data_IF_679893194544
#
_entry.id   IF_679893194544
#
_cell.length_a   1.000
_cell.length_b   1.000
_cell.length_c   1.000
_cell.angle_alpha   90.00
_cell.angle_beta   90.00
_cell.angle_gamma   90.00
#
_symmetry.space_group_name_H-M   'P 1'
#
loop_
_entity.id
_entity.type
_entity.pdbx_description
1 polymer ?
#
# COMPACT_ATOMS: atom_id res chain seq x y z
N UNK A 1 -25.48 -2.43 4.59
CA UNK A 1 -23.83 -1.42 4.46
C UNK A 1 -23.08 -0.77 5.62
N UNK A 2 -22.04 -1.03 5.66
CA UNK A 2 -21.09 -0.47 7.07
C UNK A 2 -20.94 0.64 6.23
N UNK A 3 -21.20 1.90 7.09
CA UNK A 3 -20.83 3.10 6.93
C UNK A 3 -19.22 3.14 6.60
N UNK A 4 -18.99 4.24 5.66
CA UNK A 4 -18.17 4.52 5.34
C UNK A 4 -17.40 5.37 7.14
N UNK A 5 -18.54 5.51 8.14
CA UNK A 5 -17.88 6.28 9.74
C UNK A 5 -17.03 5.10 10.43
N UNK A 6 -17.37 3.52 9.75
CA UNK A 6 -17.03 2.76 10.87
C UNK A 6 -15.20 2.33 10.26
N UNK A 7 -15.01 2.23 9.00
CA UNK A 7 -13.45 2.03 9.22
C UNK A 7 -12.80 3.29 9.95
N UNK A 8 -13.69 4.53 9.58
CA UNK A 8 -12.83 5.89 9.82
C UNK A 8 -12.63 5.44 11.71
N UNK A 9 -13.63 5.10 12.27
CA UNK A 9 -13.39 4.78 13.51
C UNK A 9 -12.17 3.62 13.92
N UNK A 10 -12.27 2.56 13.42
CA UNK A 10 -11.42 1.57 13.39
C UNK A 10 -9.69 2.09 13.29
N UNK A 11 -9.71 2.88 12.14
CA UNK A 11 -7.88 3.42 11.81
C UNK A 11 -8.50 4.21 13.09
N UNK A 12 -9.16 5.08 13.84
CA UNK A 12 -8.78 6.19 14.45
C UNK A 12 -8.12 5.42 15.95
N UNK A 13 -8.36 4.16 16.13
CA UNK A 13 -8.39 3.19 17.54
C UNK A 13 -7.00 2.54 17.14
N UNK A 14 -6.45 2.83 16.25
CA UNK A 14 -4.96 2.68 15.87
C UNK A 14 -3.92 2.91 16.94
N UNK A 15 -2.80 2.12 17.63
CA UNK A 15 -1.87 2.73 17.70
C UNK A 15 -1.15 3.49 16.68
N UNK A 16 -1.25 4.44 16.66
CA UNK A 16 -0.16 5.24 15.19
C UNK A 16 1.03 5.55 15.69
N UNK A 17 1.21 6.11 17.44
CA UNK A 17 2.77 5.96 17.74
C UNK A 17 3.27 4.56 17.52
N UNK A 18 2.93 3.47 18.18
CA UNK A 18 3.47 2.25 17.63
C UNK A 18 3.75 2.23 16.49
N UNK A 19 2.71 2.80 15.30
CA UNK A 19 3.09 2.77 13.97
C UNK A 19 3.69 3.42 13.38
N UNK A 20 4.14 4.33 14.14
CA UNK A 20 5.33 5.11 13.44
C UNK A 20 7.07 4.94 13.90
N UNK A 21 7.01 4.60 15.12
CA UNK A 21 8.11 3.68 15.26
C UNK A 21 8.48 2.80 14.53
N UNK A 22 8.02 1.92 14.22
CA UNK A 22 8.14 0.66 13.75
C UNK A 22 8.32 1.23 11.72
N UNK A 23 7.38 2.30 11.47
CA UNK A 23 8.04 3.07 10.12
C UNK A 23 9.45 3.01 10.14
N UNK A 24 9.55 4.35 10.88
CA UNK A 24 11.23 4.81 11.40
C UNK A 24 11.98 3.54 11.43
N UNK A 25 11.68 2.39 12.18
CA UNK A 25 13.02 1.73 12.34
C UNK A 25 12.71 0.67 11.22
N UNK A 26 11.65 0.28 10.90
CA UNK A 26 12.06 -1.22 9.82
C UNK A 26 11.31 -0.34 8.62
N UNK A 27 10.58 0.67 8.22
CA UNK A 27 10.05 0.92 6.95
C UNK A 27 8.89 0.39 6.63
N UNK A 28 8.23 -0.22 7.42
CA UNK A 28 7.19 -0.91 7.91
C UNK A 28 6.27 -1.15 9.12
N UNK A 29 4.94 -0.82 9.22
CA UNK A 29 4.10 -1.44 10.26
C UNK A 29 2.89 -1.96 9.68
N UNK A 30 2.71 -3.30 10.54
CA UNK A 30 1.67 -4.36 10.06
C UNK A 30 0.08 -3.72 11.39
N UNK A 31 -0.57 -3.71 10.94
CA UNK A 31 -1.97 -3.40 11.99
C UNK A 31 -2.39 -4.82 12.56
N UNK A 32 -3.61 -4.58 13.19
CA UNK A 32 -4.69 -5.51 13.60
C UNK A 32 -5.35 -5.88 12.33
N UNK A 33 -6.40 -5.98 12.31
CA UNK A 33 -7.58 -6.29 11.53
C UNK A 33 -8.61 -4.73 11.69
N UNK A 34 -7.81 -4.40 9.88
CA UNK A 34 -9.54 -3.15 10.11
C UNK A 34 -10.24 -3.29 9.48
N UNK A 35 -9.85 -4.31 8.33
CA UNK A 35 -11.54 -4.91 7.46
C UNK A 35 -11.98 -6.03 8.27
N UNK A 36 -13.49 -5.81 8.24
CA UNK A 36 -14.26 -7.19 8.25
C UNK A 36 -14.28 -8.46 7.81
N UNK A 37 -14.56 -9.53 7.75
CA UNK A 37 -14.34 -10.49 6.73
C UNK A 37 -15.95 -10.22 5.69
N UNK A 38 -16.71 -9.76 6.12
CA UNK A 38 -17.64 -9.03 4.91
C UNK A 38 -17.48 -8.11 4.42
N UNK A 39 -16.27 -7.15 4.63
CA UNK A 39 -15.48 -6.00 3.93
C UNK A 39 -14.79 -6.89 2.95
N UNK A 40 -14.22 -7.55 3.48
CA UNK A 40 -12.90 -8.12 2.88
C UNK A 40 -14.03 -9.24 1.23
N UNK A 41 -15.06 -9.85 1.81
CA UNK A 41 -15.54 -10.42 1.09
C UNK A 41 -16.22 -9.61 -0.28
N UNK A 42 -16.79 -8.53 0.40
CA UNK A 42 -17.26 -7.57 -0.20
C UNK A 42 -16.46 -6.84 -1.88
N UNK A 43 -15.13 -6.61 -0.91
CA UNK A 43 -13.97 -6.21 -2.23
C UNK A 43 -13.55 -7.21 -3.37
N UNK A 44 -13.58 -8.47 -2.51
CA UNK A 44 -13.14 -9.42 -3.84
C UNK A 44 -14.33 -9.78 -4.28
N UNK A 45 -15.58 -9.58 -4.21
CA UNK A 45 -16.94 -9.64 -4.98
C UNK A 45 -16.75 -8.11 -5.87
N UNK A 46 -15.92 -7.33 -5.76
CA UNK A 46 -15.78 -6.41 -7.07
C UNK A 46 -15.12 -6.65 -7.95
N UNK A 47 -14.01 -7.62 -7.79
CA UNK A 47 -12.98 -8.01 -9.03
C UNK A 47 -13.91 -8.45 -9.67
N UNK A 48 -15.02 -8.90 -9.93
CA UNK A 48 -15.33 -9.43 -11.57
C UNK A 48 -16.09 -8.14 -11.87
N UNK A 49 -16.81 -6.81 -11.54
CA UNK A 49 -17.38 -6.11 -12.26
C UNK A 49 -16.44 -5.18 -12.74
N UNK A 50 -16.31 -5.28 -14.04
CA UNK A 50 -14.97 -4.90 -15.42
C UNK A 50 -15.81 -2.99 -14.78
N UNK A 51 -16.55 -3.09 -14.77
CA UNK A 51 -17.25 -1.69 -14.84
C UNK A 51 -16.01 -0.40 -13.67
N UNK A 52 -16.26 -1.18 -12.64
CA UNK A 52 -15.50 -0.61 -11.52
C UNK A 52 -14.10 -0.04 -11.40
N UNK A 53 -13.14 -1.10 -13.24
CA UNK A 53 -12.26 -0.17 -13.08
C UNK A 53 -11.75 0.07 -14.49
N UNK A 54 -10.91 1.32 -14.15
CA UNK A 54 -9.77 1.38 -15.28
C UNK A 54 -9.06 1.55 -16.02
N UNK A 55 -8.58 0.33 -15.85
CA UNK A 55 -7.86 -0.81 -16.27
C UNK A 55 -7.16 -2.24 -15.90
N UNK A 56 -7.36 -3.60 -16.31
CA UNK A 56 -6.90 -4.69 -16.22
C UNK A 56 -5.28 -4.42 -16.41
N UNK A 57 -4.42 -5.30 -15.68
CA UNK A 57 -2.74 -5.52 -16.12
C UNK A 57 -2.44 -7.18 -15.49
N UNK A 58 -2.19 -7.67 -16.75
CA UNK A 58 -1.58 -8.66 -16.64
C UNK A 58 0.09 -8.96 -16.40
N UNK A 59 0.59 -9.12 -14.91
CA UNK A 59 1.90 -9.04 -14.91
C UNK A 59 2.80 -10.02 -15.86
N UNK A 60 1.95 -10.44 -16.34
CA UNK A 60 2.98 -11.91 -16.75
C UNK A 60 3.72 -11.01 -18.11
N UNK A 61 2.68 -10.17 -19.00
CA UNK A 61 2.44 -9.66 -20.61
C UNK A 61 4.09 -8.53 -20.09
N UNK A 62 4.28 -7.88 -19.14
CA UNK A 62 5.01 -7.05 -18.54
C UNK A 62 6.18 -7.10 -17.84
N UNK A 63 6.41 -8.51 -17.33
CA UNK A 63 7.30 -9.51 -16.70
C UNK A 63 7.34 -8.27 -15.15
N UNK A 64 6.62 -8.54 -14.84
CA UNK A 64 6.34 -7.53 -13.09
C UNK A 64 6.07 -8.79 -12.43
N UNK A 65 5.70 -10.27 -13.07
CA UNK A 65 5.84 -11.49 -12.10
C UNK A 65 4.25 -12.13 -12.79
N UNK A 66 3.59 -13.19 -11.86
CA UNK A 66 2.63 -13.72 -12.68
C UNK A 66 1.08 -13.66 -11.37
N UNK A 67 0.21 -12.67 -12.19
CA UNK A 67 -1.06 -12.43 -11.65
C UNK A 67 -1.64 -11.29 -12.16
N UNK A 68 -2.49 -10.83 -11.91
CA UNK A 68 -3.42 -9.55 -12.30
C UNK A 68 -3.87 -8.81 -11.43
N UNK A 69 -3.70 -7.45 -11.80
CA UNK A 69 -4.07 -6.24 -10.38
C UNK A 69 -5.31 -4.86 -11.50
N UNK A 70 -6.07 -4.84 -11.09
CA UNK A 70 -7.10 -4.21 -11.97
C UNK A 70 -6.88 -2.68 -11.13
N UNK A 71 -6.80 -1.26 -11.37
CA UNK A 71 -6.80 0.59 -10.67
C UNK A 71 -8.46 0.46 -10.74
N UNK A 72 -9.13 0.86 -9.84
CA UNK A 72 -10.09 1.51 -9.60
C UNK A 72 -10.51 2.53 -10.65
N UNK A 73 -11.65 2.79 -11.03
CA UNK A 73 -12.27 4.09 -11.40
C UNK A 73 -12.55 4.89 -10.85
N UNK A 74 -12.92 6.01 -11.19
CA UNK A 74 -13.45 6.78 -10.13
C UNK A 74 -15.14 7.21 -10.96
N UNK A 75 -15.94 7.55 -9.60
CA UNK A 75 -15.77 7.01 -8.13
C UNK A 75 -15.38 5.93 -7.87
N UNK A 76 -14.60 5.70 -6.84
CA UNK A 76 -13.75 5.01 -5.78
C UNK A 76 -15.09 4.48 -5.02
N UNK A 77 -15.04 2.50 -5.02
CA UNK A 77 -15.72 2.56 -3.50
C UNK A 77 -15.99 3.06 -2.60
N UNK A 78 -17.17 3.02 -2.00
CA UNK A 78 -17.44 3.77 -0.80
C UNK A 78 -16.31 3.47 0.18
N UNK A 79 -16.31 2.07 0.64
CA UNK A 79 -15.35 1.71 1.49
C UNK A 79 -13.99 1.95 1.42
N UNK A 80 -13.17 1.94 0.23
CA UNK A 80 -11.83 1.98 -0.48
C UNK A 80 -11.85 3.67 -0.03
N UNK A 81 -12.68 4.31 -0.86
CA UNK A 81 -12.46 5.95 -0.55
C UNK A 81 -12.57 6.23 0.87
N UNK A 82 -13.14 6.13 2.20
CA UNK A 82 -13.49 6.21 3.25
C UNK A 82 -12.34 6.12 3.83
N UNK A 83 -11.33 4.49 3.23
CA UNK A 83 -10.15 3.87 3.95
C UNK A 83 -9.24 5.11 4.00
N UNK A 84 -9.33 4.98 2.39
CA UNK A 84 -7.93 6.22 1.54
C UNK A 84 -8.27 7.40 2.66
N UNK A 85 -9.29 8.07 2.60
CA UNK A 85 -9.47 9.19 3.36
C UNK A 85 -8.91 8.93 4.65
N UNK A 86 -9.38 8.47 5.56
CA UNK A 86 -9.18 8.38 6.96
C UNK A 86 -7.46 8.39 7.09
N UNK A 87 -6.83 6.96 6.39
CA UNK A 87 -5.47 6.59 6.44
C UNK A 87 -4.87 7.67 6.60
N UNK A 88 -5.24 8.76 5.46
CA UNK A 88 -3.88 9.80 5.15
C UNK A 88 -3.43 10.93 6.07
N UNK A 89 -4.36 11.62 6.79
CA UNK A 89 -3.96 12.20 7.55
C UNK A 89 -2.72 11.92 8.73
N UNK A 90 -3.09 10.94 9.62
CA UNK A 90 -1.71 10.13 10.52
C UNK A 90 -0.09 9.96 9.40
N UNK A 91 -0.23 9.56 8.01
CA UNK A 91 0.51 9.24 7.32
C UNK A 91 0.90 10.45 6.92
N UNK A 92 0.33 11.31 6.27
CA UNK A 92 1.12 12.51 6.20
C UNK A 92 1.56 13.03 7.34
N UNK A 93 1.36 12.88 8.64
CA UNK A 93 2.07 13.54 9.56
C UNK A 93 3.40 12.92 9.29
N UNK A 94 3.85 11.42 9.64
CA UNK A 94 4.20 10.72 9.40
C UNK A 94 5.56 10.98 8.18
N UNK A 95 4.89 11.73 7.20
CA UNK A 95 5.53 11.69 5.99
C UNK A 95 6.41 13.01 5.49
N UNK A 96 5.23 13.94 6.10
CA UNK A 96 6.68 15.34 6.58
C UNK A 96 7.59 15.68 7.64
N UNK A 97 7.30 14.70 8.55
CA UNK A 97 8.85 14.24 9.14
C UNK A 97 9.99 13.48 8.79
N UNK A 98 9.52 12.34 7.81
CA UNK A 98 10.40 11.57 7.41
C UNK A 98 11.22 12.65 5.70
N UNK A 99 10.24 13.49 5.46
CA UNK A 99 10.97 14.27 4.63
C UNK A 99 12.36 15.56 4.81
N UNK A 100 11.06 15.91 6.81
CA UNK A 100 12.23 17.09 7.03
C UNK A 100 13.49 16.41 7.30
N UNK A 101 13.52 15.30 7.60
CA UNK A 101 14.58 14.46 8.29
C UNK A 101 15.50 14.14 7.00
N UNK A 102 14.83 13.89 5.72
CA UNK A 102 15.51 13.82 4.81
C UNK A 102 16.35 15.04 4.18
N UNK A 103 15.96 16.22 4.80
CA UNK A 103 16.24 17.31 4.29
C UNK A 103 15.90 17.74 2.96
N UNK A 104 14.27 17.20 2.77
CA UNK A 104 13.99 17.31 1.73
C UNK A 104 12.82 19.15 1.75
N UNK A 105 12.41 19.82 0.56
CA UNK A 105 12.08 20.71 0.57
C UNK A 105 10.22 20.55 0.37
N UNK A 106 10.12 19.05 -0.05
CA UNK A 106 8.58 18.18 0.16
C UNK A 106 7.56 18.78 1.15
N UNK A 107 6.54 19.24 1.16
CA UNK A 107 5.55 19.00 2.42
C UNK A 107 4.24 18.67 1.53
N UNK A 108 3.61 17.74 2.20
CA UNK A 108 2.48 17.13 1.88
C UNK A 108 1.58 17.73 2.82
N UNK A 109 0.55 18.13 2.06
CA UNK A 109 -0.83 18.70 2.35
C UNK A 109 -1.41 17.69 3.73
N UNK A 110 -1.92 17.99 4.82
CA UNK A 110 -2.46 17.27 5.65
C UNK A 110 -3.73 16.30 5.41
N UNK A 111 -4.48 16.75 4.18
CA UNK A 111 -5.74 16.57 3.70
C UNK A 111 -5.48 15.71 2.52
N UNK A 112 -5.87 14.14 2.12
CA UNK A 112 -5.58 13.47 0.39
C UNK A 112 -6.09 14.17 -0.31
N UNK A 113 -7.33 15.12 -0.20
CA UNK A 113 -7.81 16.26 -1.00
C UNK A 113 -6.85 17.25 -1.56
N UNK A 114 -6.16 17.70 -0.47
CA UNK A 114 -5.00 18.28 -0.52
C UNK A 114 -3.73 18.00 -1.68
N UNK A 115 -3.57 16.90 -1.29
CA UNK A 115 -2.63 16.15 -2.44
C UNK A 115 -2.78 15.74 -3.73
N UNK A 116 -4.32 15.64 -3.67
CA UNK A 116 -4.74 15.25 -4.74
C UNK A 116 -5.01 16.55 -5.82
N UNK A 117 -5.16 17.48 -5.49
CA UNK A 117 -5.01 18.69 -5.78
C UNK A 117 -3.73 19.08 -6.28
N UNK A 118 -2.08 18.85 -5.57
CA UNK A 118 -1.25 18.95 -5.86
C UNK A 118 -0.76 17.75 -7.46
N UNK A 119 -1.79 16.78 -6.77
CA UNK A 119 -1.14 15.92 -8.21
C UNK A 119 -1.82 16.57 -9.42
N UNK A 120 -3.20 16.72 -9.43
CA UNK A 120 -3.92 17.29 -10.26
C UNK A 120 -3.53 18.52 -11.36
N UNK A 121 -2.66 19.01 -10.28
CA UNK A 121 -1.84 20.55 -10.97
C UNK A 121 -0.26 19.74 -12.00
N UNK A 122 -0.26 18.59 -11.59
CA UNK A 122 0.89 18.10 -11.88
C UNK A 122 0.33 17.01 -13.45
N UNK A 123 -0.60 17.14 -13.53
CA UNK A 123 -1.65 16.24 -14.75
C UNK A 123 -1.60 14.46 -14.54
N UNK A 124 -1.72 14.17 -12.86
CA UNK A 124 -1.58 13.04 -12.19
C UNK A 124 -3.17 12.76 -11.97
N UNK A 125 -4.32 12.72 -12.85
CA UNK A 125 -5.35 12.53 -12.33
C UNK A 125 -6.22 10.89 -12.15
N UNK A 126 -5.37 10.14 -12.21
CA UNK A 126 -5.80 8.60 -12.42
C UNK A 126 -6.10 8.02 -11.39
N UNK A 127 -6.95 7.87 -10.89
CA UNK A 127 -7.03 6.75 -9.14
C UNK A 127 -6.04 5.45 -9.34
N UNK A 128 -5.54 5.77 -8.02
CA UNK A 128 -4.12 4.43 -8.28
C UNK A 128 -4.81 3.10 -6.94
N UNK A 129 -5.68 3.37 -6.32
CA UNK A 129 -6.45 2.15 -5.18
C UNK A 129 -6.52 1.30 -6.39
N UNK A 130 -6.29 -0.03 -5.88
CA UNK A 130 -6.24 -1.25 -6.77
C UNK A 130 -6.69 -2.63 -5.95
N UNK A 131 -7.57 -3.45 -7.35
CA UNK A 131 -7.31 -4.67 -6.52
C UNK A 131 -6.27 -5.85 -7.22
N UNK A 132 -5.51 -6.64 -6.45
CA UNK A 132 -4.48 -7.48 -6.96
C UNK A 132 -5.53 -8.71 -6.62
N UNK A 133 -4.96 -9.89 -7.82
CA UNK A 133 -5.60 -11.22 -7.63
C UNK A 133 -4.31 -12.12 -7.96
N UNK A 134 -3.97 -13.26 -7.52
CA UNK A 134 -2.85 -14.11 -7.63
C UNK A 134 -3.93 -15.43 -7.41
N UNK A 135 -2.91 -16.53 -8.13
CA UNK A 135 -3.64 -17.83 -8.26
C UNK A 135 -2.29 -18.69 -7.70
N UNK A 136 -2.60 -20.04 -8.22
CA UNK A 136 -1.22 -21.11 -7.58
C UNK A 136 -0.49 -20.62 -8.44
N UNK A 137 1.10 -20.65 -8.20
CA UNK A 137 2.07 -20.37 -9.20
C UNK A 137 2.53 -18.76 -8.93
N UNK A 138 1.50 -17.49 -8.75
CA UNK A 138 2.15 -16.21 -9.17
C UNK A 138 2.70 -15.57 -8.02
N UNK A 139 3.39 -14.68 -8.17
CA UNK A 139 3.88 -14.03 -7.44
C UNK A 139 4.24 -12.58 -7.92
N UNK A 140 4.71 -11.46 -7.19
CA UNK A 140 5.27 -9.89 -8.14
C UNK A 140 6.48 -10.05 -7.31
N UNK A 141 7.40 -9.60 -8.74
CA UNK A 141 8.40 -9.46 -8.33
C UNK A 141 8.92 -7.98 -7.58
N UNK A 142 10.22 -7.76 -6.64
CA UNK A 142 10.22 -6.77 -5.76
C UNK A 142 10.19 -5.30 -6.70
N UNK A 143 9.52 -4.50 -6.83
CA UNK A 143 9.16 -2.84 -7.41
C UNK A 143 9.16 -1.93 -6.20
N UNK A 144 8.71 -0.90 -7.16
CA UNK A 144 8.38 0.52 -6.31
C UNK A 144 7.45 1.24 -7.19
N UNK A 145 6.46 1.98 -6.27
CA UNK A 145 5.26 1.87 -6.94
C UNK A 145 5.45 3.82 -7.31
N UNK A 146 6.05 3.90 -8.50
CA UNK A 146 6.26 5.46 -8.79
C UNK A 146 5.22 5.74 -10.00
N UNK A 147 4.23 6.77 -10.10
CA UNK A 147 2.97 6.89 -10.98
C UNK A 147 3.28 8.62 -11.36
N UNK A 148 4.66 9.16 -11.12
CA UNK A 148 4.25 10.69 -11.60
C UNK A 148 5.47 11.49 -11.01
N UNK A 149 5.52 12.44 -11.28
CA UNK A 149 6.57 13.62 -10.40
C UNK A 149 6.34 13.41 -8.98
N UNK A 150 4.71 13.37 -8.55
CA UNK A 150 4.49 13.64 -7.25
C UNK A 150 4.09 12.49 -6.33
N UNK A 151 5.03 12.35 -5.33
CA UNK A 151 4.91 10.81 -5.17
C UNK A 151 4.46 11.16 -3.48
N UNK A 152 3.80 10.15 -3.21
CA UNK A 152 3.42 10.50 -1.34
C UNK A 152 4.50 9.02 -0.93
N UNK A 153 5.30 8.93 0.07
CA UNK A 153 6.11 8.19 0.64
C UNK A 153 5.85 7.05 1.02
N UNK A 154 4.30 6.97 1.62
CA UNK A 154 3.86 5.79 2.22
C UNK A 154 2.48 5.28 1.71
N UNK A 155 2.44 3.81 1.48
CA UNK A 155 1.39 3.34 0.77
C UNK A 155 0.86 2.17 1.67
N UNK A 156 -0.36 1.50 1.58
CA UNK A 156 -0.67 0.43 2.51
C UNK A 156 -1.60 -0.73 1.42
N UNK A 157 -1.51 -2.10 1.98
CA UNK A 157 -2.05 -3.02 1.31
C UNK A 157 -2.70 -3.48 2.35
N UNK A 158 -4.09 -4.22 2.11
CA UNK A 158 -5.05 -4.70 2.94
C UNK A 158 -5.15 -5.99 2.23
N UNK A 159 -5.15 -7.61 3.47
CA UNK A 159 -4.96 -8.64 3.21
C UNK A 159 -6.73 -8.88 3.28
N UNK A 160 -7.10 -9.31 1.84
CA UNK A 160 -8.47 -9.65 1.39
C UNK A 160 -9.17 -10.86 1.86
N UNK A 161 -8.09 -12.07 1.93
CA UNK A 161 -8.09 -13.27 1.40
C UNK A 161 -7.53 -14.26 3.03
N UNK A 162 -8.06 -15.27 3.36
CA UNK A 162 -7.43 -15.86 4.67
C UNK A 162 -6.57 -16.73 4.08
N UNK A 163 -5.07 -16.57 4.67
CA UNK A 163 -4.22 -17.49 4.93
C UNK A 163 -4.70 -19.04 5.14
N UNK A 164 -3.71 -19.87 4.94
CA UNK A 164 -3.68 -21.17 4.95
C UNK A 164 -4.95 -22.10 4.78
N UNK A 165 -6.41 -20.98 4.34
CA UNK A 165 -7.40 -21.30 3.97
C UNK A 165 -7.70 -21.48 2.32
N UNK A 166 -7.71 -20.02 2.20
CA UNK A 166 -7.46 -19.51 0.96
C UNK A 166 -6.93 -19.96 -0.23
N UNK A 167 -5.40 -19.28 0.32
CA UNK A 167 -3.87 -19.49 -0.15
C UNK A 167 -3.27 -19.96 0.52
N UNK A 168 -1.83 -20.60 0.58
CA UNK A 168 -0.37 -21.23 0.75
C UNK A 168 0.41 -20.28 0.23
N UNK A 169 1.45 -20.02 0.85
CA UNK A 169 2.29 -19.26 0.05
C UNK A 169 2.03 -17.46 0.09
N UNK A 170 2.71 -16.72 -0.82
CA UNK A 170 2.23 -15.25 -1.26
C UNK A 170 2.49 -14.21 0.55
N UNK A 171 3.97 -14.80 0.47
CA UNK A 171 4.02 -13.72 1.61
C UNK A 171 4.16 -12.58 1.36
N UNK A 172 3.87 -11.52 2.07
CA UNK A 172 4.52 -9.66 1.22
C UNK A 172 5.86 -9.54 1.81
N UNK A 173 6.92 -9.20 0.71
CA UNK A 173 8.35 -9.35 1.27
C UNK A 173 8.57 -7.99 0.77
N UNK A 174 9.41 -7.43 1.82
CA UNK A 174 10.07 -6.20 1.94
C UNK A 174 11.31 -6.02 2.03
N UNK A 175 12.18 -5.37 0.63
CA UNK A 175 13.60 -5.34 0.59
C UNK A 175 13.74 -4.49 0.94
N UNK A 176 15.03 -3.56 1.83
CA UNK A 176 15.84 -2.63 2.27
C UNK A 176 16.78 -2.80 1.51
N UNK A 177 17.57 -1.86 0.59
CA UNK A 177 18.66 -1.72 0.35
C UNK A 177 19.41 -0.56 0.74
N UNK A 178 20.74 -0.52 1.74
CA UNK A 178 21.46 0.03 2.10
C UNK A 178 22.37 0.62 1.08
N UNK A 179 23.29 1.58 1.23
CA UNK A 179 24.85 2.14 0.46
C UNK A 179 25.88 1.12 0.98
N UNK A 180 26.40 0.11 0.56
CA UNK A 180 27.86 -0.37 0.88
C UNK A 180 27.21 -1.40 1.52
N UNK A 181 26.10 -1.93 1.74
CA UNK A 181 25.77 -2.71 2.36
C UNK A 181 24.89 -4.10 1.93
N UNK A 182 24.84 -5.28 2.63
CA UNK A 182 24.02 -6.13 1.86
C UNK A 182 22.15 -5.46 2.04
N UNK A 183 21.82 -6.32 0.99
CA UNK A 183 19.96 -5.99 1.24
C UNK A 183 19.19 -6.71 2.43
N UNK A 184 18.75 -6.35 3.44
CA UNK A 184 17.85 -6.83 4.18
C UNK A 184 16.50 -7.02 3.22
N UNK A 185 16.22 -8.60 3.90
CA UNK A 185 15.05 -8.81 3.29
C UNK A 185 13.76 -9.78 4.85
N UNK A 186 12.31 -8.78 4.55
CA UNK A 186 11.40 -9.04 5.28
C UNK A 186 10.50 -9.81 4.53
N UNK A 187 9.64 -10.93 5.11
CA UNK A 187 9.20 -11.97 4.62
C UNK A 187 7.82 -11.80 6.00
N UNK A 188 6.30 -10.61 5.39
CA UNK A 188 5.51 -10.57 6.13
C UNK A 188 4.20 -11.38 6.12
N UNK A 189 3.34 -12.51 6.79
CA UNK A 189 1.93 -13.29 6.66
C UNK A 189 1.47 -12.59 7.07
N UNK A 190 0.43 -11.27 7.19
CA UNK A 190 -0.65 -11.06 7.50
C UNK A 190 -1.93 -11.52 7.20
N UNK A 191 -2.52 -11.58 8.20
CA UNK A 191 -4.20 -12.43 8.42
C UNK A 191 -5.04 -11.73 7.62
N UNK A 192 -6.20 -12.29 7.30
CA UNK A 192 -7.58 -11.80 6.46
C UNK A 192 -8.30 -10.15 7.83
N UNK A 193 -7.91 -9.22 6.89
CA UNK A 193 -8.36 -7.72 7.29
C UNK A 193 -7.05 -6.80 7.80
N UNK A 194 -5.76 -7.46 8.00
CA UNK A 194 -4.98 -6.61 8.12
C UNK A 194 -4.30 -5.89 7.34
N UNK A 195 -3.88 -4.93 7.98
CA UNK A 195 -2.79 -4.08 6.82
C UNK A 195 -1.60 -4.32 6.95
N UNK A 196 -1.08 -4.11 6.08
CA UNK A 196 0.89 -3.54 6.07
C UNK A 196 0.64 -2.14 5.33
N UNK A 197 1.11 -1.24 5.99
CA UNK A 197 1.37 0.46 5.72
C UNK A 197 3.21 0.05 5.70
N UNK A 198 4.01 0.88 4.09
CA UNK A 198 5.15 0.38 3.85
C UNK A 198 5.84 1.66 3.19
N UNK A 199 6.89 2.04 3.35
CA UNK A 199 7.74 3.03 2.23
C UNK A 199 7.71 2.76 0.73
N UNK A 200 7.06 3.51 0.09
CA UNK A 200 7.17 3.38 -1.38
C UNK A 200 8.29 3.36 -2.36
N UNK A 201 9.08 4.09 -1.84
CA UNK A 201 10.76 4.18 -2.08
C UNK A 201 11.46 4.64 -0.95
N UNK A 202 11.37 5.04 -0.44
CA UNK A 202 12.88 5.63 0.77
C UNK A 202 12.06 6.03 1.66
N UNK A 203 12.89 5.41 2.75
CA UNK A 203 12.70 5.80 4.18
C UNK A 203 13.79 6.37 4.75
N UNK A 204 14.08 7.16 5.94
CA UNK A 204 15.27 7.40 6.60
C UNK A 204 15.56 6.55 7.65
N UNK A 205 17.26 6.53 7.46
CA UNK A 205 18.03 5.42 8.21
C UNK A 205 18.91 6.34 9.08
N UNK A 206 19.13 6.26 9.99
CA UNK A 206 20.19 6.50 11.08
C UNK A 206 21.11 5.62 10.36
N UNK A 207 22.38 6.94 10.42
CA UNK A 207 24.18 6.25 10.06
C UNK A 207 24.63 7.08 11.19
N UNK A 208 26.05 6.99 11.01
CA UNK A 208 27.38 7.07 11.79
C UNK A 208 27.51 8.75 11.45
N UNK A 209 26.94 9.11 9.91
CA UNK A 209 26.77 10.69 9.93
C UNK A 209 25.69 11.31 9.54
N UNK A 210 24.76 11.13 10.74
CA UNK A 210 23.57 11.52 9.98
C UNK A 210 22.37 10.38 9.54
N UNK A 211 21.17 11.43 9.23
CA UNK A 211 20.34 10.58 8.57
C UNK A 211 20.37 10.20 6.89
N UNK A 212 20.26 9.33 6.49
CA UNK A 212 20.53 9.06 4.88
C UNK A 212 18.95 7.69 4.35
N UNK A 213 18.88 8.03 2.97
CA UNK A 213 17.63 7.00 2.11
C UNK A 213 18.39 5.86 2.23
N UNK A 214 16.87 4.95 3.07
CA UNK A 214 17.31 3.57 2.97
C UNK A 214 16.31 2.94 1.75
N UNK A 215 16.52 3.06 0.29
CA UNK A 215 15.59 2.25 -0.73
C UNK A 215 15.06 1.08 -0.27
N UNK A 216 13.47 0.87 0.00
CA UNK A 216 12.85 0.09 -0.13
C UNK A 216 12.19 -0.84 -1.31
N UNK A 217 11.81 -1.75 -1.77
CA UNK A 217 11.53 -2.43 -3.07
C UNK A 217 10.38 -3.42 -2.17
N UNK A 218 9.24 -3.42 -2.77
CA UNK A 218 8.20 -4.58 -1.94
C UNK A 218 7.67 -5.39 -3.28
N UNK A 219 6.69 -6.35 -2.87
CA UNK A 219 6.41 -7.93 -3.84
C UNK A 219 5.96 -8.43 -2.99
N UNK A 220 5.31 -10.12 -3.65
CA UNK A 220 4.90 -11.10 -3.31
C UNK A 220 5.50 -11.94 -3.79
N UNK A 221 5.88 -13.41 -2.25
CA UNK A 221 6.20 -14.16 -2.84
C UNK A 221 5.25 -15.44 -3.69
N UNK A 222 6.18 -16.74 -3.99
CA UNK A 222 5.03 -17.26 -4.72
C UNK A 222 3.99 -17.94 -4.23
N UNK A 223 2.82 -17.80 -4.66
CA UNK A 223 1.43 -18.83 -4.34
C UNK A 223 1.84 -20.04 -4.19
N UNK A 224 1.82 -20.89 -3.43
CA UNK A 224 1.97 -21.97 -3.69
C UNK A 224 0.45 -23.07 -3.60
N UNK A 225 -0.38 -22.47 -3.09
CA UNK A 225 -2.16 -23.22 -3.77
C UNK A 225 -3.26 -21.86 -3.38
N UNK A 226 -4.09 -21.83 -4.01
CA UNK A 226 -5.55 -21.23 -3.97
C UNK A 226 -5.28 -20.03 -4.79
N UNK A 227 -6.25 -19.26 -4.00
CA UNK A 227 -6.12 -18.00 -4.61
C UNK A 227 -6.25 -16.70 -4.00
N UNK A 228 -5.21 -15.77 -3.70
CA UNK A 228 -5.20 -14.48 -3.10
C UNK A 228 -5.12 -13.09 -3.51
N UNK A 229 -6.14 -12.85 -2.87
CA UNK A 229 -6.80 -10.89 -3.20
C UNK A 229 -5.87 -9.79 -2.24
N UNK A 230 -5.64 -9.20 -2.77
CA UNK A 230 -5.44 -7.53 -1.38
C UNK A 230 -5.87 -6.67 -2.23
N UNK A 231 -5.87 -5.68 -1.44
CA UNK A 231 -6.52 -3.88 -1.64
C UNK A 231 -5.41 -3.14 -1.62
N UNK A 232 -4.43 -2.79 -2.59
CA UNK A 232 -3.56 -1.80 -3.01
C UNK A 232 -4.13 -0.22 -2.51
N UNK A 233 -3.69 0.55 -1.88
CA UNK A 233 -4.26 2.30 -1.38
C UNK A 233 -2.73 2.79 -1.72
N UNK A 234 -2.50 3.59 -2.37
CA UNK A 234 -1.42 4.14 -3.10
C UNK A 234 -1.97 5.48 -3.00
N UNK A 235 -1.73 6.92 -2.60
CA UNK A 235 -2.37 7.69 -2.28
C UNK A 235 -2.35 9.70 -3.21
N UNK A 236 -0.70 8.96 -3.82
CA UNK A 236 -0.87 10.22 -4.88
C UNK A 236 -1.70 9.49 -6.34
N UNK A 237 -2.35 10.61 -7.32
CA UNK A 237 -2.76 9.62 -8.41
C UNK A 237 -1.78 9.67 -9.25
N UNK A 238 -1.96 8.95 -10.49
CA UNK A 238 -1.37 8.51 -11.43
C UNK A 238 -1.53 9.38 -12.82
N UNK A 239 -0.16 9.64 -13.88
CA UNK A 239 -0.79 10.69 -15.12
C UNK A 239 -1.40 9.40 -16.01
#
# INVERSE_FOLDING_TARGET
MPSGNDIAARLARLDWPAIERSLWAWGYAKTPAVLTASECAELIGLYADEARFRSTVDMARYKFGVGEYKYFTAPLPPLVDALRHAAYPPLAAIANQWEAALDTATAHPPTLDGLRAVCHRRGQTKPTPLLLHYETGGYNCLHQDLYGDVVFPLQLTCFLSRRETDYTGGDFLLVEQRPRAQSRGESIAPAQGEMVIFATRYRPVEGARGIYRGAMRHGVSRITSGSRYTLGVIFHDAK
#
